data_IF_635981576721
#
_entry.id   IF_635981576721
#
_cell.length_a   1.000
_cell.length_b   1.000
_cell.length_c   1.000
_cell.angle_alpha   90.00
_cell.angle_beta   90.00
_cell.angle_gamma   90.00
#
_symmetry.space_group_name_H-M   'P 1'
#
loop_
_entity.id
_entity.type
_entity.pdbx_description
1 polymer ?
#
# COMPACT_ATOMS: atom_id res chain seq x y z
N UNK A 1 -6.00 -3.29 -0.71
CA UNK A 1 -6.53 -4.26 0.29
C UNK A 1 -7.56 -3.29 1.10
N UNK A 2 -8.59 -3.87 1.79
CA UNK A 2 -9.53 -3.24 2.32
C UNK A 2 -9.50 -4.37 3.67
N UNK A 3 -9.84 -3.25 4.49
CA UNK A 3 -9.81 -3.28 5.89
C UNK A 3 -11.65 -3.30 6.24
N UNK A 4 -11.66 -3.89 7.23
CA UNK A 4 -13.39 -3.85 8.18
C UNK A 4 -12.78 -2.66 8.77
N UNK A 5 -13.99 -1.43 8.62
CA UNK A 5 -14.40 -0.39 9.45
C UNK A 5 -13.57 -0.23 10.98
N UNK A 6 -13.28 -1.36 11.57
CA UNK A 6 -13.80 -1.90 13.07
C UNK A 6 -12.15 -2.28 13.28
N UNK A 7 -11.15 -2.20 12.05
CA UNK A 7 -10.25 -2.72 12.34
C UNK A 7 -9.04 -1.66 12.07
N UNK A 8 -9.55 -0.20 11.82
CA UNK A 8 -8.65 0.85 11.38
C UNK A 8 -8.53 1.58 13.01
N UNK A 9 -7.28 2.60 12.84
CA UNK A 9 -6.31 2.70 14.05
C UNK A 9 -5.90 1.85 14.77
N UNK A 10 -5.72 0.31 14.32
CA UNK A 10 -5.06 -0.79 15.69
C UNK A 10 -4.12 -1.31 14.49
N UNK A 11 -3.16 -0.71 14.05
CA UNK A 11 -2.17 -1.02 13.35
C UNK A 11 -2.01 -2.35 12.11
N UNK A 12 -3.01 -3.10 12.26
CA UNK A 12 -3.37 -4.07 11.27
C UNK A 12 -2.88 -4.02 9.98
N UNK A 13 -3.14 -3.06 8.97
CA UNK A 13 -2.66 -2.33 7.65
C UNK A 13 -0.98 -2.54 7.64
N UNK A 14 -0.94 -2.00 8.67
CA UNK A 14 1.00 -1.49 8.90
C UNK A 14 1.55 -3.35 8.85
N UNK A 15 0.69 -4.09 9.67
CA UNK A 15 1.71 -5.34 10.02
C UNK A 15 1.29 -6.32 8.92
N UNK A 16 0.35 -6.44 7.85
CA UNK A 16 -0.08 -6.59 6.72
C UNK A 16 1.11 -6.40 5.77
N UNK A 17 1.47 -5.25 5.60
CA UNK A 17 2.11 -4.71 4.42
C UNK A 17 3.68 -4.95 4.97
N UNK A 18 3.97 -4.70 6.06
CA UNK A 18 5.54 -5.57 6.67
C UNK A 18 5.76 -6.98 6.16
N UNK A 19 4.43 -7.60 6.66
CA UNK A 19 4.21 -9.17 6.43
C UNK A 19 4.31 -9.44 4.87
N UNK A 20 3.45 -8.85 4.49
CA UNK A 20 3.68 -9.05 2.41
C UNK A 20 5.52 -8.90 2.10
N UNK A 21 6.35 -7.72 2.68
CA UNK A 21 7.00 -7.41 2.41
C UNK A 21 8.23 -8.32 2.23
N UNK A 22 8.16 -9.06 3.29
CA UNK A 22 9.31 -9.23 4.11
C UNK A 22 8.41 -11.10 3.78
N UNK A 23 7.82 -11.41 3.37
CA UNK A 23 7.52 -12.77 2.70
C UNK A 23 7.79 -12.33 1.02
N UNK A 24 7.67 -11.22 0.41
CA UNK A 24 8.45 -11.23 -1.02
C UNK A 24 9.78 -11.56 -1.01
N UNK A 25 10.61 -10.87 -0.19
CA UNK A 25 12.10 -10.33 0.07
C UNK A 25 12.56 -12.07 0.31
N UNK A 26 11.80 -12.89 1.29
CA UNK A 26 12.32 -14.25 1.33
C UNK A 26 12.20 -15.36 0.08
N UNK A 27 11.24 -14.61 -0.26
CA UNK A 27 10.97 -15.17 -1.29
C UNK A 27 11.56 -14.44 -2.77
N UNK A 28 12.35 -13.67 -2.99
CA UNK A 28 13.56 -13.02 -4.39
C UNK A 28 12.91 -12.09 -4.42
N UNK A 29 11.60 -11.59 -4.27
CA UNK A 29 10.89 -10.49 -4.37
C UNK A 29 11.82 -9.03 -4.68
N UNK A 30 12.05 -8.35 -5.26
CA UNK A 30 12.95 -7.26 -5.47
C UNK A 30 12.23 -5.66 -5.16
N UNK A 31 10.35 -5.52 -5.42
CA UNK A 31 9.91 -4.94 -5.53
C UNK A 31 8.68 -4.88 -5.56
N UNK A 32 8.31 -4.40 -4.34
CA UNK A 32 6.72 -4.00 -3.95
C UNK A 32 6.29 -2.74 -4.51
N UNK A 33 4.62 -3.01 -5.54
CA UNK A 33 4.59 -2.19 -6.19
C UNK A 33 2.83 -2.02 -5.29
N UNK A 34 2.34 -0.96 -5.48
CA UNK A 34 1.24 -0.59 -5.36
C UNK A 34 0.28 0.65 -6.05
N UNK A 35 -0.79 0.91 -6.49
CA UNK A 35 -1.49 1.64 -7.01
C UNK A 35 -2.30 2.38 -5.99
N UNK A 36 -3.00 3.63 -5.96
CA UNK A 36 -3.58 4.05 -5.23
C UNK A 36 -4.20 5.18 -5.79
N UNK A 37 -5.53 5.35 -5.85
CA UNK A 37 -6.32 6.63 -6.36
C UNK A 37 -5.63 7.97 -5.57
N UNK A 38 -5.88 9.08 -6.37
CA UNK A 38 -4.99 10.04 -6.43
C UNK A 38 -5.95 11.30 -5.30
N UNK A 39 -7.34 10.93 -5.15
CA UNK A 39 -7.94 11.82 -4.48
C UNK A 39 -7.98 10.65 -2.97
N UNK A 40 -7.06 9.76 -2.79
CA UNK A 40 -6.91 8.96 -1.31
C UNK A 40 -5.68 9.61 -0.69
N UNK A 41 -6.02 10.68 -0.16
CA UNK A 41 -4.69 11.31 0.76
C UNK A 41 -4.38 10.66 1.46
N UNK A 42 -5.20 10.60 2.65
CA UNK A 42 -4.65 9.33 3.76
C UNK A 42 -4.29 7.57 3.39
N UNK A 43 -4.62 7.36 2.32
CA UNK A 43 -4.14 6.03 1.85
C UNK A 43 -2.66 6.08 1.27
N UNK A 44 -2.43 7.84 0.44
CA UNK A 44 -0.75 7.98 0.21
C UNK A 44 -0.19 8.27 1.65
N UNK A 45 -0.10 8.94 2.18
CA UNK A 45 0.47 9.30 3.36
C UNK A 45 0.33 8.00 4.30
N UNK A 46 -0.36 7.11 4.49
CA UNK A 46 -0.35 5.55 5.29
C UNK A 46 1.16 4.62 4.08
N UNK A 47 0.77 4.95 2.75
CA UNK A 47 1.61 4.15 2.16
C UNK A 47 3.01 5.17 2.66
N UNK A 48 3.29 6.85 2.25
CA UNK A 48 4.67 6.70 2.82
C UNK A 48 5.23 6.57 3.67
N UNK A 49 4.51 6.83 5.27
CA UNK A 49 4.40 6.08 6.11
C UNK A 49 5.11 4.90 6.79
N UNK A 50 4.90 4.38 5.16
CA UNK A 50 5.37 2.31 5.03
C UNK A 50 6.77 2.60 4.58
N UNK A 51 7.17 3.38 3.70
CA UNK A 51 8.63 3.80 3.21
C UNK A 51 8.39 3.58 0.99
N UNK A 52 6.85 3.44 0.94
CA UNK A 52 7.41 3.85 -0.33
C UNK A 52 7.01 5.18 -1.14
N UNK A 53 7.53 5.08 -2.38
CA UNK A 53 7.74 6.14 -2.69
C UNK A 53 7.05 6.23 -3.81
N UNK A 54 5.66 7.70 -4.26
CA UNK A 54 5.28 8.02 -5.38
C UNK A 54 6.03 8.04 -6.39
N UNK A 55 6.71 7.13 -7.34
CA UNK A 55 7.21 7.25 -8.42
C UNK A 55 6.36 6.83 -9.58
N UNK A 56 5.41 6.69 -10.03
CA UNK A 56 4.69 6.28 -11.33
C UNK A 56 3.19 6.99 -10.91
N UNK A 57 2.60 7.23 -12.08
CA UNK A 57 1.78 8.11 -12.65
C UNK A 57 0.95 6.99 -13.37
N UNK A 58 0.02 6.71 -12.74
CA UNK A 58 -1.54 5.93 -13.42
C UNK A 58 -2.28 6.53 -14.35
N UNK A 59 -3.07 6.15 -15.54
CA UNK A 59 -3.51 6.98 -16.28
C UNK A 59 -5.06 5.83 -16.18
N UNK A 60 -6.43 6.56 -16.58
CA UNK A 60 -7.42 5.89 -16.91
C UNK A 60 -8.32 6.56 -17.79
N UNK A 61 -9.09 5.54 -18.58
CA UNK A 61 -9.96 6.57 -19.35
C UNK A 61 -11.48 5.72 -19.28
N UNK A 62 -11.96 6.24 -18.99
CA UNK A 62 -13.86 5.56 -18.66
C UNK A 62 -14.17 5.46 -20.13
N UNK A 63 -14.65 4.81 -20.55
CA UNK A 63 -15.75 4.26 -21.86
C UNK A 63 -17.32 4.62 -21.96
#
# INVERSE_FOLDING_TARGET
>A
MRLAPSTRGKGLGSAMFTWARDYGRRNGAVLAQLTTDKQRTDAQRFYEQLGYTASHVGYKRAL
#
